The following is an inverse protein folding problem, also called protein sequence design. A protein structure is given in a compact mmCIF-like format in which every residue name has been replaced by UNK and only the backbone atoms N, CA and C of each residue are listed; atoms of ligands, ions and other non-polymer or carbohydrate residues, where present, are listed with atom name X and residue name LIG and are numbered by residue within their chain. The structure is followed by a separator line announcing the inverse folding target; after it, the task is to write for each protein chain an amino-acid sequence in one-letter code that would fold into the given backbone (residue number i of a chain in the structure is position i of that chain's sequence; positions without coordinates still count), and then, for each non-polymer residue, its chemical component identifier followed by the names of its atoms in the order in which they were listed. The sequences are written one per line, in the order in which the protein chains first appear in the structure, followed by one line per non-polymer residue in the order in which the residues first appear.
data_IF_264688005198
#
_entry.id   IF_264688005198
#
_cell.length_a   1.000
_cell.length_b   1.000
_cell.length_c   1.000
_cell.angle_alpha   90.00
_cell.angle_beta   90.00
_cell.angle_gamma   90.00
#
_symmetry.space_group_name_H-M   'P 1'
#
loop_
_entity.id
_entity.type
_entity.pdbx_description
1 polymer ?
#
# COMPACT_ATOMS: atom_id res chain seq x y z
N UNK A 1 3.77 -5.00 10.91
CA UNK A 1 3.05 -5.18 12.58
C UNK A 1 2.23 -4.74 12.54
N UNK A 2 0.63 -5.00 11.88
CA UNK A 2 -0.38 -4.63 12.30
C UNK A 2 -0.01 -4.70 14.09
N UNK A 3 0.22 -3.24 15.24
CA UNK A 3 0.34 -3.87 16.48
C UNK A 3 -0.81 -4.54 16.84
N UNK A 4 -0.31 -5.49 17.70
CA UNK A 4 -0.75 -6.52 18.75
C UNK A 4 -2.34 -5.93 19.33
N UNK A 5 -2.99 -5.66 18.26
CA UNK A 5 -4.70 -4.75 18.43
C UNK A 5 -5.59 -6.38 18.91
N UNK A 6 -5.54 -7.40 18.61
CA UNK A 6 -6.00 -8.69 18.56
C UNK A 6 -5.37 -9.12 20.22
N UNK A 7 -6.35 -9.36 20.83
CA UNK A 7 -6.28 -9.47 22.09
C UNK A 7 -6.63 -10.83 22.28
N UNK A 8 -5.42 -11.81 22.42
CA UNK A 8 -5.45 -13.64 22.50
C UNK A 8 -5.04 -13.88 21.11
N UNK A 9 -5.40 -14.89 20.61
CA UNK A 9 -4.42 -15.85 19.79
C UNK A 9 -5.36 -15.81 18.01
N UNK A 10 -6.21 -14.62 18.19
CA UNK A 10 -6.18 -14.50 16.68
C UNK A 10 -5.37 -13.81 16.11
N UNK A 11 -5.38 -14.27 14.66
CA UNK A 11 -4.64 -14.45 13.52
C UNK A 11 -5.51 -13.45 12.25
N UNK A 12 -4.75 -12.28 11.55
CA UNK A 12 -5.06 -12.12 10.38
C UNK A 12 -4.28 -12.64 9.50
N UNK A 13 -4.83 -13.22 8.41
CA UNK A 13 -4.28 -13.85 7.54
C UNK A 13 -4.20 -12.38 6.42
N UNK A 14 -3.19 -12.92 5.62
CA UNK A 14 -2.87 -11.69 4.70
C UNK A 14 -1.67 -13.01 3.14
N UNK A 15 -3.14 -12.80 2.71
CA UNK A 15 -2.17 -13.21 1.11
C UNK A 15 -1.66 -11.75 0.40
N UNK A 16 -0.09 -12.09 0.13
CA UNK A 16 0.59 -10.95 -0.08
C UNK A 16 1.02 -11.24 -1.92
N UNK A 17 0.94 -12.28 -2.05
CA UNK A 17 1.58 -12.80 -3.19
C UNK A 17 1.39 -12.10 -5.28
N UNK A 18 1.69 -11.10 -5.11
CA UNK A 18 1.24 -10.56 -6.29
C UNK A 18 -0.01 -10.25 -6.62
N UNK A 19 -1.12 -10.39 -7.34
CA UNK A 19 -2.23 -10.34 -7.91
C UNK A 19 -3.35 -11.70 -7.25
N UNK A 20 -3.70 -11.62 -5.87
CA UNK A 20 -4.31 -13.06 -5.37
C UNK A 20 -5.84 -12.87 -5.80
N UNK A 21 -6.51 -12.33 -6.60
CA UNK A 21 -7.69 -12.10 -7.41
C UNK A 21 -7.29 -12.60 -8.80
N UNK A 22 -6.38 -12.73 -9.10
CA UNK A 22 -6.52 -13.16 -10.63
C UNK A 22 -6.22 -14.50 -10.88
N UNK A 23 -7.34 -15.08 -10.28
CA UNK A 23 -7.50 -16.69 -10.91
C UNK A 23 -9.09 -17.12 -11.28
N UNK A 24 -9.49 -18.52 -11.51
CA UNK A 24 -10.86 -19.07 -11.51
C UNK A 24 -11.73 -18.70 -10.42
N UNK A 25 -12.70 -18.06 -10.91
CA UNK A 25 -13.77 -17.85 -9.21
C UNK A 25 -13.79 -19.46 -7.97
N UNK A 26 -13.59 -20.20 -8.75
CA UNK A 26 -14.03 -21.62 -8.00
C UNK A 26 -12.84 -21.89 -7.23
N UNK A 27 -11.60 -21.20 -7.95
CA UNK A 27 -10.53 -21.49 -7.03
C UNK A 27 -10.36 -20.52 -6.02
N UNK A 28 -10.30 -19.30 -6.20
CA UNK A 28 -10.48 -18.44 -5.10
C UNK A 28 -11.99 -18.58 -3.94
N UNK A 29 -12.75 -19.12 -4.11
CA UNK A 29 -13.83 -19.35 -3.23
C UNK A 29 -13.14 -20.45 -2.67
N UNK A 30 -12.65 -21.43 -3.04
CA UNK A 30 -11.76 -22.59 -2.36
C UNK A 30 -11.36 -22.57 -1.09
N UNK A 31 -9.99 -21.62 -1.59
CA UNK A 31 -8.67 -21.03 -0.80
C UNK A 31 -9.22 -20.01 0.22
N UNK A 32 -10.06 -18.73 -0.65
CA UNK A 32 -10.60 -17.88 0.49
C UNK A 32 -11.54 -18.18 1.85
N UNK A 33 -12.51 -19.42 1.15
CA UNK A 33 -13.43 -19.64 1.87
C UNK A 33 -12.41 -20.58 3.46
N UNK A 34 -11.55 -21.46 2.47
CA UNK A 34 -11.12 -22.49 3.65
C UNK A 34 -9.86 -21.61 4.82
N UNK A 35 -9.44 -20.50 4.33
CA UNK A 35 -8.71 -19.24 4.95
C UNK A 35 -9.66 -19.04 6.18
N UNK A 36 -10.43 -18.29 5.37
CA UNK A 36 -11.48 -17.87 6.60
C UNK A 36 -12.20 -18.51 7.44
N UNK A 37 -12.10 -20.07 6.97
CA UNK A 37 -13.06 -20.91 8.13
C UNK A 37 -12.25 -21.76 9.11
N UNK A 38 -10.76 -21.24 8.84
CA UNK A 38 -9.76 -21.42 10.28
C UNK A 38 -9.98 -20.70 11.75
N UNK A 39 -10.46 -21.25 12.74
CA UNK A 39 -10.77 -21.07 14.29
C UNK A 39 -10.16 -19.59 14.84
N UNK A 40 -8.94 -19.67 14.52
CA UNK A 40 -8.13 -18.76 14.94
C UNK A 40 -7.79 -17.03 13.85
N UNK A 41 -8.88 -17.38 12.78
CA UNK A 41 -8.63 -16.10 11.79
C UNK A 41 -9.73 -15.46 12.87
N UNK A 42 -9.10 -14.40 12.77
CA UNK A 42 -9.85 -13.02 13.19
C UNK A 42 -10.38 -12.22 11.57
N UNK A 43 -9.65 -12.05 10.47
CA UNK A 43 -10.13 -11.18 9.61
C UNK A 43 -8.93 -11.73 8.46
N UNK A 44 -9.43 -11.95 6.87
CA UNK A 44 -8.77 -11.95 5.99
C UNK A 44 -8.38 -10.51 5.27
N UNK A 45 -6.98 -10.59 4.64
CA UNK A 45 -6.43 -9.10 4.09
C UNK A 45 -6.29 -9.70 2.84
N UNK A 46 -6.63 -9.04 1.51
CA UNK A 46 -5.85 -9.28 0.34
C UNK A 46 -5.57 -8.63 -0.58
N UNK A 47 -4.45 -8.46 -1.20
CA UNK A 47 -3.84 -7.93 -1.56
C UNK A 47 -4.49 -7.64 -3.56
N UNK A 48 -4.12 -7.27 -4.25
CA UNK A 48 -4.80 -7.39 -5.32
C UNK A 48 -4.71 -6.14 -6.38
N UNK A 49 -4.51 -5.93 -7.51
CA UNK A 49 -4.85 -4.92 -8.51
C UNK A 49 -6.14 -4.51 -8.99
N UNK A 50 -6.67 -2.90 -8.86
CA UNK A 50 -7.85 -2.77 -9.45
C UNK A 50 -8.52 -3.21 -10.74
N UNK A 51 -7.76 -4.00 -11.70
CA UNK A 51 -8.07 -4.61 -13.13
C UNK A 51 -8.77 -5.63 -12.45
N UNK A 52 -8.49 -6.33 -11.13
CA UNK A 52 -8.70 -7.56 -11.17
C UNK A 52 -9.72 -7.95 -10.43
N UNK A 53 -11.08 -7.21 -10.03
CA UNK A 53 -12.03 -7.38 -9.54
C UNK A 53 -13.20 -7.36 -10.73
N UNK A 54 -13.31 -8.35 -11.07
CA UNK A 54 -14.51 -8.84 -11.86
C UNK A 54 -15.92 -8.57 -10.28
N UNK A 55 -17.01 -8.71 -11.42
CA UNK A 55 -17.97 -8.61 -10.58
C UNK A 55 -18.42 -10.07 -9.86
N UNK A 56 -17.51 -11.09 -10.11
CA UNK A 56 -18.12 -12.48 -9.45
C UNK A 56 -17.31 -12.74 -8.29
N UNK A 57 -15.77 -11.52 -8.74
CA UNK A 57 -14.69 -11.76 -7.63
C UNK A 57 -15.67 -10.77 -6.54
N UNK A 58 -16.05 -9.45 -6.71
CA UNK A 58 -16.46 -8.62 -5.85
C UNK A 58 -18.07 -8.80 -5.25
N UNK A 59 -18.57 -10.35 -5.72
CA UNK A 59 -19.60 -10.68 -5.06
C UNK A 59 -19.24 -11.79 -4.02
N UNK A 60 -18.10 -12.47 -4.41
CA UNK A 60 -17.09 -13.26 -3.53
C UNK A 60 -17.10 -12.90 -1.95
N UNK A 61 -16.36 -11.47 -2.16
CA UNK A 61 -15.72 -11.12 -1.23
C UNK A 61 -16.62 -10.34 -0.59
N UNK A 62 -17.92 -9.81 -0.92
CA UNK A 62 -18.95 -9.00 -0.26
C UNK A 62 -20.14 -10.94 0.79
N UNK A 63 -19.51 -11.71 0.18
CA UNK A 63 -20.28 -13.02 0.57
C UNK A 63 -19.36 -13.42 1.71
N UNK A 64 -18.12 -13.12 1.51
CA UNK A 64 -17.10 -13.39 2.94
C UNK A 64 -16.68 -12.63 3.71
N UNK A 65 -17.09 -11.50 3.55
CA UNK A 65 -16.97 -10.27 4.53
C UNK A 65 -18.24 -10.20 5.24
N UNK A 66 -19.52 -10.65 5.19
CA UNK A 66 -20.23 -10.97 5.73
C UNK A 66 -20.35 -12.19 6.86
N UNK A 67 -18.76 -12.99 6.84
CA UNK A 67 -19.00 -14.27 7.35
C UNK A 67 -17.70 -13.92 8.52
N UNK A 68 -16.65 -13.49 8.09
CA UNK A 68 -15.36 -12.44 8.95
C UNK A 68 -14.91 -11.40 8.37
N UNK A 69 -14.51 -10.33 8.65
CA UNK A 69 -14.16 -8.70 7.89
C UNK A 69 -13.08 -9.24 7.07
N UNK A 70 -13.19 -8.93 6.00
CA UNK A 70 -11.96 -9.19 4.50
C UNK A 70 -11.91 -7.12 4.09
N UNK A 71 -10.89 -7.00 4.27
CA UNK A 71 -9.94 -6.24 3.41
C UNK A 71 -9.40 -5.84 2.46
N UNK A 72 -9.73 -5.16 1.53
CA UNK A 72 -8.25 -5.18 -0.01
C UNK A 72 -7.10 -4.39 -0.13
N UNK A 73 -6.16 -4.68 0.22
CA UNK A 73 -5.16 -4.29 -0.14
C UNK A 73 -4.86 -3.75 -1.42
N UNK A 74 -4.93 -2.87 -2.11
CA UNK A 74 -5.35 -2.41 -3.08
C UNK A 74 -4.25 -1.23 -4.00
N UNK A 75 -3.37 -1.90 -4.55
CA UNK A 75 -2.14 -1.10 -5.17
C UNK A 75 -2.54 0.24 -6.51
N UNK A 76 -2.19 1.11 -5.88
CA UNK A 76 -2.12 2.68 -6.79
C UNK A 76 -1.09 2.37 -7.41
N UNK A 77 0.02 2.60 -6.27
CA UNK A 77 1.35 3.06 -6.77
C UNK A 77 1.66 4.96 -7.07
N UNK A 78 1.03 5.63 -7.74
CA UNK A 78 0.45 6.82 -7.96
C UNK A 78 -0.61 7.23 -8.77
N UNK A 79 -0.85 8.66 -8.81
CA UNK A 79 -1.74 9.23 -9.86
C UNK A 79 -1.99 9.59 -10.67
N UNK A 80 -0.35 9.77 -11.20
CA UNK A 80 0.57 10.48 -12.37
C UNK A 80 0.31 8.84 -13.75
N UNK A 81 -0.38 9.65 -14.85
CA UNK A 81 -0.88 8.41 -15.61
C UNK A 81 0.58 8.06 -16.43
N UNK A 82 1.53 9.46 -16.26
CA UNK A 82 3.16 9.10 -17.17
C UNK A 82 3.49 8.18 -16.34
N UNK A 83 3.70 7.99 -15.09
CA UNK A 83 4.62 7.28 -14.12
C UNK A 83 3.88 5.57 -14.04
N UNK A 84 2.38 5.55 -14.06
CA UNK A 84 1.80 4.46 -14.18
C UNK A 84 2.06 3.82 -15.57
N UNK A 85 2.29 4.61 -16.49
CA UNK A 85 2.56 3.59 -17.50
C UNK A 85 3.94 3.32 -17.89
N UNK A 86 5.20 4.22 -17.14
CA UNK A 86 6.26 3.82 -16.88
C UNK A 86 6.83 2.99 -16.51
N UNK A 87 5.82 2.78 -15.15
CA UNK A 87 6.06 1.22 -13.90
C UNK A 87 5.13 0.25 -14.71
N UNK A 88 4.64 0.24 -15.99
CA UNK A 88 3.68 -0.78 -16.54
C UNK A 88 2.70 -1.42 -15.50
N UNK A 89 1.74 -0.69 -15.05
CA UNK A 89 0.85 -0.51 -14.08
C UNK A 89 -0.20 -1.38 -15.21
N UNK A 90 -0.54 -1.31 -15.71
CA UNK A 90 -1.40 -1.96 -16.73
C UNK A 90 -2.82 -1.56 -16.33
N UNK A 91 -3.24 -0.88 -15.27
CA UNK A 91 -4.30 -0.27 -15.25
C UNK A 91 -4.37 1.68 -15.29
N UNK A 92 -5.69 1.92 -15.32
CA UNK A 92 -5.61 3.31 -15.27
C UNK A 92 -6.57 4.10 -13.97
N UNK A 93 -6.28 5.41 -13.75
CA UNK A 93 -6.66 5.62 -12.30
C UNK A 93 -8.30 5.91 -12.33
N UNK A 94 -8.80 5.74 -13.46
CA UNK A 94 -10.47 5.48 -13.55
C UNK A 94 -11.04 3.79 -12.83
N UNK A 95 -10.06 2.67 -13.60
CA UNK A 95 -10.52 1.66 -12.76
C UNK A 95 -9.90 1.53 -11.41
N UNK A 96 -9.33 2.24 -11.02
CA UNK A 96 -8.82 2.41 -9.30
C UNK A 96 -9.95 2.62 -8.95
N UNK A 97 -10.62 4.12 -9.11
CA UNK A 97 -11.95 4.64 -8.87
C UNK A 97 -13.00 4.04 -8.50
N UNK A 98 -13.23 3.06 -9.99
CA UNK A 98 -14.09 2.29 -9.68
C UNK A 98 -14.13 1.07 -8.93
N UNK A 99 -12.95 0.55 -8.20
CA UNK A 99 -12.86 -0.48 -7.64
C UNK A 99 -13.06 -0.18 -6.28
N UNK A 100 -12.07 1.08 -5.98
CA UNK A 100 -12.33 1.89 -4.77
C UNK A 100 -14.42 1.88 -4.24
N UNK A 101 -15.21 2.45 -5.25
CA UNK A 101 -16.32 3.05 -4.88
C UNK A 101 -17.24 1.74 -5.15
N UNK A 102 -16.52 0.41 -5.90
CA UNK A 102 -17.42 -0.56 -6.15
C UNK A 102 -17.18 -1.58 -4.42
N UNK A 103 -15.87 -1.16 -4.02
CA UNK A 103 -15.47 -2.04 -2.43
C UNK A 103 -16.56 -1.40 -1.65
N UNK A 104 -16.44 0.16 -1.85
CA UNK A 104 -16.77 1.12 -0.37
C UNK A 104 -18.47 0.43 -0.44
N UNK A 105 -19.18 0.47 -1.68
CA UNK A 105 -20.68 0.04 -2.05
C UNK A 105 -20.97 -1.56 -1.29
N UNK A 106 -20.14 -2.45 -1.10
CA UNK A 106 -20.00 -3.19 -0.18
C UNK A 106 -19.62 -3.12 0.91
N UNK A 107 -19.19 -2.13 1.46
CA UNK A 107 -18.57 -1.61 3.10
C UNK A 107 -17.34 -2.89 3.21
N UNK A 108 -16.74 -3.06 2.22
CA UNK A 108 -15.31 -3.75 2.04
C UNK A 108 -14.08 -2.60 2.31
N UNK A 109 -13.67 -2.31 3.50
CA UNK A 109 -12.54 -1.71 3.60
C UNK A 109 -11.03 -1.70 2.72
N UNK A 110 -10.66 -0.87 2.08
CA UNK A 110 -9.63 -0.25 1.12
C UNK A 110 -8.20 -0.08 1.85
N UNK A 111 -7.28 -0.64 1.80
CA UNK A 111 -6.03 -0.14 2.31
C UNK A 111 -4.81 0.01 0.79
N UNK A 112 -4.72 1.48 0.50
CA UNK A 112 -4.23 2.07 -0.62
C UNK A 112 -2.81 1.83 -0.20
N UNK A 113 -2.30 1.41 -1.42
CA UNK A 113 -0.52 1.50 -1.64
C UNK A 113 0.09 2.72 -2.55
N UNK A 114 0.78 3.57 -2.19
CA UNK A 114 1.58 4.36 -2.92
C UNK A 114 3.24 3.82 -2.58
N UNK A 115 3.85 4.41 -3.69
CA UNK A 115 5.36 4.28 -3.83
C UNK A 115 5.78 5.54 -3.59
N UNK A 116 6.87 5.96 -2.70
CA UNK A 116 6.85 7.20 -2.83
C UNK A 116 8.53 7.11 -3.73
N UNK A 117 8.99 8.27 -4.25
CA UNK A 117 10.26 8.24 -5.09
C UNK A 117 10.08 7.59 -6.09
N UNK A 118 8.96 7.65 -6.96
CA UNK A 118 9.13 6.75 -8.25
C UNK A 118 9.72 7.85 -9.18
N UNK A 119 10.73 7.26 -10.49
CA UNK A 119 11.64 7.89 -10.97
C UNK A 119 10.29 8.93 -12.18
N UNK A 120 11.16 10.53 -11.89
CA UNK A 120 10.51 11.36 -12.52
C UNK A 120 9.21 12.38 -12.25
N UNK A 121 8.87 11.61 -10.76
CA UNK A 121 8.27 12.25 -9.76
C UNK A 121 8.87 13.57 -8.91
N UNK A 122 8.07 14.51 -9.13
CA UNK A 122 8.63 15.62 -7.60
C UNK A 122 7.81 15.10 -6.24
N UNK A 123 9.03 15.89 -5.52
CA UNK A 123 8.21 15.67 -3.88
C UNK A 123 6.54 16.44 -4.05
N UNK A 124 6.06 17.40 -4.96
CA UNK A 124 4.43 17.66 -5.29
C UNK A 124 3.95 16.82 -5.79
N UNK A 125 4.34 16.00 -7.03
CA UNK A 125 3.80 14.73 -7.21
C UNK A 125 3.12 13.89 -6.49
N UNK A 126 3.81 13.32 -5.70
CA UNK A 126 3.72 12.47 -4.42
C UNK A 126 2.83 13.38 -2.98
N UNK A 127 3.08 14.41 -2.73
CA UNK A 127 2.42 14.38 -2.27
C UNK A 127 0.45 15.15 -2.53
N UNK A 128 0.64 15.23 -3.82
CA UNK A 128 -0.51 15.08 -5.00
C UNK A 128 -1.55 14.08 -4.87
N UNK A 129 -1.10 12.66 -4.90
CA UNK A 129 -0.71 11.60 -4.53
C UNK A 129 -1.48 11.03 -3.06
N UNK A 130 -1.00 11.77 -2.30
CA UNK A 130 -1.50 11.40 -1.10
C UNK A 130 -2.68 12.06 -0.43
N UNK A 131 -2.80 13.47 -0.95
CA UNK A 131 -3.83 14.62 -0.77
C UNK A 131 -5.05 13.36 -1.90
N UNK A 132 -4.46 13.05 -3.15
CA UNK A 132 -5.96 12.40 -3.62
C UNK A 132 -6.57 10.61 -3.00
N UNK A 133 -5.87 10.08 -2.62
CA UNK A 133 -6.16 8.87 -1.72
C UNK A 133 -7.07 9.08 -0.27
N UNK A 134 -6.66 10.78 0.29
CA UNK A 134 -6.99 11.19 1.58
C UNK A 134 -8.17 11.51 1.26
N UNK A 135 -8.78 12.36 -0.36
CA UNK A 135 -10.57 12.27 -0.57
C UNK A 135 -11.16 11.11 -0.76
N UNK A 136 -10.22 10.16 -1.33
CA UNK A 136 -11.35 8.49 -1.37
C UNK A 136 -12.09 8.11 -0.73
N UNK A 137 -13.45 6.96 -0.41
CA UNK A 137 -13.63 6.17 0.81
C UNK A 137 -12.66 5.36 0.98
N UNK A 138 -11.45 5.29 1.10
CA UNK A 138 -10.36 4.22 2.07
C UNK A 138 -10.08 4.70 3.42
N UNK A 139 -10.06 3.01 3.98
CA UNK A 139 -10.13 2.86 5.12
C UNK A 139 -8.24 3.14 6.06
N UNK A 140 -7.57 2.54 4.95
CA UNK A 140 -5.90 2.85 5.08
C UNK A 140 -5.34 3.13 4.12
N UNK A 141 -3.38 3.26 4.37
CA UNK A 141 -3.18 3.43 3.07
C UNK A 141 -1.39 2.85 3.87
N UNK A 142 -0.67 2.51 2.91
CA UNK A 142 0.83 2.02 2.59
C UNK A 142 1.45 3.17 2.17
N UNK A 143 2.37 3.80 2.86
CA UNK A 143 3.37 4.89 2.21
C UNK A 143 4.57 3.95 2.07
N UNK A 144 4.86 3.64 0.80
CA UNK A 144 6.04 2.49 0.67
C UNK A 144 6.93 3.21 -0.14
N UNK A 145 8.44 3.08 0.05
CA UNK A 145 9.50 3.96 -0.01
C UNK A 145 10.28 2.68 -0.88
N UNK A 146 10.14 3.63 -2.30
CA UNK A 146 10.66 2.91 -3.63
C UNK A 146 12.11 2.40 -3.16
N UNK A 147 12.25 0.87 -3.49
CA UNK A 147 13.33 0.13 -3.61
C UNK A 147 14.04 -0.54 -5.25
N UNK A 148 14.80 -0.19 -5.15
CA UNK A 148 15.57 -1.01 -6.18
C UNK A 148 16.19 -1.86 -5.95
N UNK A 149 15.24 -2.73 -6.55
CA UNK A 149 16.02 -4.71 -6.28
C UNK A 149 17.05 -5.11 -7.80
N UNK A 150 18.03 -6.05 -7.43
CA UNK A 150 18.76 -6.69 -8.26
C UNK A 150 18.10 -7.77 -9.38
N UNK A 151 18.06 -7.93 -10.20
CA UNK A 151 17.41 -8.64 -11.63
C UNK A 151 16.07 -7.89 -11.67
N UNK A 152 16.00 -7.09 -11.50
CA UNK A 152 14.41 -6.35 -12.12
C UNK A 152 15.19 -5.09 -13.23
N UNK A 153 13.80 -4.86 -14.11
CA UNK A 153 14.27 -3.69 -15.68
C UNK A 153 14.81 -2.51 -14.45
N UNK A 154 13.79 -1.66 -13.47
CA UNK A 154 14.41 -0.78 -12.82
C UNK A 154 15.94 -0.80 -12.59
N UNK A 155 16.20 -1.77 -11.70
CA UNK A 155 17.56 -2.29 -11.37
C UNK A 155 18.53 -2.31 -11.91
N UNK A 156 18.43 -2.91 -13.16
CA UNK A 156 19.37 -3.00 -14.57
C UNK A 156 19.59 -1.24 -14.82
N UNK A 157 18.68 -0.67 -15.28
CA UNK A 157 18.40 0.67 -15.65
C UNK A 157 19.01 1.72 -14.22
N UNK A 158 19.40 1.49 -13.48
CA UNK A 158 19.81 2.05 -11.85
C UNK A 158 21.05 2.11 -12.27
N UNK A 159 21.74 0.49 -12.35
CA UNK A 159 23.27 0.17 -12.83
C UNK A 159 23.85 0.66 -13.61
N UNK A 160 22.94 1.36 -14.59
CA UNK A 160 23.71 1.57 -15.90
C UNK A 160 23.87 3.01 -15.90
N UNK A 161 23.05 3.38 -15.00
CA UNK A 161 22.85 5.37 -14.92
C UNK A 161 21.67 5.67 -13.64
N UNK A 162 22.93 5.51 -12.47
CA UNK A 162 22.38 5.92 -11.54
C UNK A 162 21.37 6.89 -11.42
N UNK A 163 19.86 7.29 -10.80
CA UNK A 163 19.61 8.16 -11.14
C UNK A 163 19.09 9.15 -8.96
N UNK A 164 19.29 9.79 -8.96
CA UNK A 164 18.99 10.47 -7.64
C UNK A 164 17.67 9.55 -6.39
N UNK A 165 18.25 9.05 -5.33
CA UNK A 165 17.23 8.66 -4.41
C UNK A 165 17.49 9.13 -3.47
N UNK A 166 16.00 8.55 -2.51
CA UNK A 166 16.32 10.02 -0.97
C UNK A 166 16.95 9.56 -0.46
N UNK A 167 17.83 10.20 0.76
CA UNK A 167 18.44 10.13 1.78
C UNK A 167 17.55 9.91 2.90
N UNK A 168 17.99 9.63 4.05
CA UNK A 168 17.03 9.04 5.12
C UNK A 168 16.15 10.43 5.35
N UNK A 169 17.21 11.30 5.53
CA UNK A 169 16.64 12.57 6.51
C UNK A 169 15.27 13.60 5.30
N UNK A 170 15.55 13.54 3.90
CA UNK A 170 14.31 13.68 2.38
C UNK A 170 13.77 13.22 2.92
N UNK A 171 13.30 11.42 3.01
CA UNK A 171 12.47 10.37 2.77
C UNK A 171 11.72 10.69 4.58
N UNK A 172 12.48 11.08 5.58
CA UNK A 172 11.16 11.10 6.91
C UNK A 172 10.82 12.81 6.85
N UNK A 173 11.24 13.40 5.74
CA UNK A 173 10.58 14.93 6.00
C UNK A 173 9.58 14.87 4.85
N UNK A 174 9.57 13.83 4.03
CA UNK A 174 8.59 13.53 2.88
C UNK A 174 7.27 13.16 3.60
N UNK A 175 7.99 11.97 4.61
CA UNK A 175 6.98 11.08 5.03
C UNK A 175 6.09 11.65 6.23
N UNK A 176 6.83 13.15 6.90
CA UNK A 176 6.32 13.71 8.11
C UNK A 176 4.77 15.09 7.31
N UNK A 177 5.11 15.45 6.10
CA UNK A 177 3.94 15.93 5.37
C UNK A 177 3.03 15.22 4.49
N UNK A 178 3.35 13.99 4.20
CA UNK A 178 2.30 13.18 3.46
C UNK A 178 1.36 12.34 4.96
N UNK A 179 2.19 12.67 6.13
CA UNK A 179 0.99 12.16 7.20
C UNK A 179 0.45 13.49 7.99
N UNK A 180 0.88 14.48 7.54
CA UNK A 180 0.14 16.27 8.08
C UNK A 180 -1.25 16.37 6.98
N UNK A 181 -0.76 15.61 5.48
CA UNK A 181 -2.15 15.89 4.68
C UNK A 181 -2.69 14.89 4.92
N UNK A 182 -2.99 13.77 5.55
CA UNK A 182 -3.56 12.44 5.53
C UNK A 182 -4.85 12.80 6.70
N UNK A 183 -6.21 12.80 6.28
CA UNK A 183 -7.28 12.49 6.96
C UNK A 183 -7.01 11.65 8.37
N UNK A 184 -7.52 11.86 9.54
CA UNK A 184 -7.07 11.34 10.73
C UNK A 184 -7.81 10.15 11.33
N UNK A 185 -9.02 10.04 9.93
CA UNK A 185 -9.51 8.52 9.87
C UNK A 185 -9.19 7.39 9.13
N UNK A 186 -7.98 8.06 8.72
CA UNK A 186 -7.38 7.29 7.46
C UNK A 186 -6.48 6.25 8.42
N UNK A 187 -5.94 4.93 8.94
CA UNK A 187 -5.35 4.39 8.74
C UNK A 187 -3.68 3.80 8.27
N UNK A 188 -2.93 4.46 8.79
CA UNK A 188 -1.43 4.31 8.21
C UNK A 188 -1.15 2.74 8.29
N UNK A 189 -0.88 2.12 7.61
CA UNK A 189 -0.66 0.60 7.60
C UNK A 189 1.06 -0.08 7.47
N UNK A 190 1.29 1.48 6.83
CA UNK A 190 2.82 1.57 6.42
C UNK A 190 3.71 2.75 6.01
N UNK A 191 4.75 3.05 7.09
CA UNK A 191 5.38 4.00 6.53
C UNK A 191 7.19 3.95 5.74
N UNK A 192 6.97 2.86 5.39
CA UNK A 192 8.77 2.21 5.18
C UNK A 192 8.67 1.16 3.81
N UNK A 193 9.26 1.24 2.75
CA UNK A 193 9.28 -0.05 2.20
C UNK A 193 9.80 -1.65 2.73
N UNK A 194 10.09 -2.94 2.23
CA UNK A 194 9.94 -3.69 3.00
C UNK A 194 10.44 -4.45 1.49
N UNK A 195 11.57 -4.74 1.21
CA UNK A 195 12.24 -5.38 0.02
C UNK A 195 13.04 -6.52 0.54
N UNK A 196 13.34 -7.62 -0.05
CA UNK A 196 14.39 -8.63 0.36
C UNK A 196 15.55 -8.22 0.18
N UNK A 197 16.26 -8.09 1.73
CA UNK A 197 17.62 -7.37 1.86
C UNK A 197 19.14 -8.21 0.92
N UNK A 198 18.91 -8.89 0.50
CA UNK A 198 19.91 -9.94 -0.67
C UNK A 198 19.85 -9.54 -2.00
N UNK A 199 18.59 -8.81 -2.07
CA UNK A 199 18.50 -7.89 -3.89
C UNK A 199 18.42 -6.53 -3.47
N UNK A 200 18.74 -5.71 -2.28
CA UNK A 200 18.13 -4.49 -2.50
C UNK A 200 19.32 -4.05 -2.74
N UNK A 201 19.85 -3.14 -4.16
CA UNK A 201 20.89 -2.24 -4.52
C UNK A 201 20.63 -0.84 -3.61
N UNK A 202 19.42 -0.56 -3.83
CA UNK A 202 19.45 0.99 -2.83
C UNK A 202 17.84 0.78 -2.43
N UNK A 203 17.58 2.33 -1.77
CA UNK A 203 18.75 3.01 -0.98
C UNK A 203 19.07 1.92 0.48
N UNK A 204 20.22 1.45 0.60
CA UNK A 204 20.43 0.55 1.51
C UNK A 204 20.67 0.75 2.92
N UNK A 205 19.99 2.33 3.77
CA UNK A 205 19.37 2.52 4.36
C UNK A 205 18.18 2.16 5.64
N UNK A 206 17.38 1.76 4.48
CA UNK A 206 16.00 1.40 4.35
C UNK A 206 15.96 0.05 5.04
N UNK A 207 17.12 -0.55 4.99
CA UNK A 207 16.97 -1.86 5.91
C UNK A 207 17.13 -1.74 7.82
N UNK A 208 17.10 -0.83 8.03
CA UNK A 208 17.44 -0.35 9.10
C UNK A 208 15.61 0.64 9.60
N UNK A 209 14.68 -0.57 9.46
CA UNK A 209 13.38 -0.13 9.97
C UNK A 209 13.40 0.61 11.33
N UNK A 210 13.97 0.43 12.12
CA UNK A 210 13.97 1.42 13.74
C UNK A 210 14.23 2.35 13.37
N UNK A 211 15.54 2.94 12.88
CA UNK A 211 16.35 3.83 12.81
C UNK A 211 15.37 4.94 11.80
N UNK A 212 14.93 4.49 10.49
CA UNK A 212 13.64 5.18 9.75
C UNK A 212 12.88 5.39 10.78
N UNK A 213 11.84 4.61 11.16
CA UNK A 213 10.67 4.79 12.20
C UNK A 213 11.26 5.61 13.59
N UNK A 214 12.29 5.96 13.91
CA UNK A 214 12.66 7.09 15.06
C UNK A 214 12.56 8.20 14.23
N UNK A 215 13.38 7.79 13.05
CA UNK A 215 13.89 9.75 12.80
C UNK A 215 12.39 10.61 11.87
N UNK A 216 11.28 9.46 11.77
CA UNK A 216 10.11 9.68 11.11
C UNK A 216 9.70 10.64 12.20
N UNK A 217 9.73 9.77 13.71
CA UNK A 217 9.15 10.35 14.59
C UNK A 217 9.55 11.59 15.20
N UNK A 218 10.71 11.33 15.08
CA UNK A 218 11.72 12.80 15.63
C UNK A 218 11.34 14.24 14.72
N UNK A 219 11.24 13.64 13.16
CA UNK A 219 11.04 14.87 12.31
C UNK A 219 9.36 15.27 13.05
N UNK A 220 8.76 14.22 12.87
CA UNK A 220 6.79 15.20 13.73
C UNK A 220 7.04 16.07 14.46
N UNK A 221 8.16 15.63 15.34
CA UNK A 221 8.02 16.34 17.35
C UNK A 221 8.67 17.74 16.76
N UNK A 222 9.78 17.40 15.85
CA UNK A 222 10.62 18.86 15.42
C UNK A 222 10.11 19.78 15.02
N UNK A 223 9.15 19.35 13.97
CA UNK A 223 8.07 20.42 13.08
C UNK A 223 6.86 20.32 13.51
N UNK A 224 6.48 19.78 14.87
CA UNK A 224 5.15 19.93 15.12
C UNK A 224 4.11 19.29 14.39
N UNK A 225 4.27 18.44 13.22
CA UNK A 225 3.38 17.50 12.48
C UNK A 225 2.37 16.88 13.27
N UNK A 226 1.22 16.75 13.08
CA UNK A 226 0.44 15.16 13.06
C UNK A 226 -0.11 15.57 12.14
N UNK A 227 -1.19 14.00 12.17
CA UNK A 227 -1.90 13.39 11.41
C UNK A 227 -3.15 14.44 11.47
N UNK A 228 -3.32 15.06 9.81
CA UNK A 228 -4.52 16.09 9.66
C UNK A 228 -4.16 17.68 9.76
N UNK A 229 -2.88 17.51 10.53
CA UNK A 229 -2.40 18.97 10.38
C UNK A 229 -2.76 20.09 9.72
N UNK A 230 -2.52 19.66 8.25
CA UNK A 230 -2.47 20.45 6.96
C UNK A 230 -3.74 20.14 6.07
N UNK A 231 -4.72 19.82 6.73
CA UNK A 231 -6.19 19.35 5.61
C UNK A 231 -6.64 20.56 5.59
#
# INVERSE_FOLDING_TARGET
EIGSGLVGSEMCIRDRAYTNTYAPIEYLRRIFTEAIEEPDVAALSIATRCDCLPLDVLDLLDELNRRKPVWIELGLQTIHDKTLHAIRSGFTLSQFEQAVSDLHKRNIPVITHLILGLPGETKEDMLSSVRYVGSLPVTGIKLQLLHILKGTDLGTAYMADPFPLFTLEEYCDLIADCIALLPPEIVIHRLTGDGPRNLLLAPLWSTDKKRVLNTIQKCLRERDLWQGKNI
#
